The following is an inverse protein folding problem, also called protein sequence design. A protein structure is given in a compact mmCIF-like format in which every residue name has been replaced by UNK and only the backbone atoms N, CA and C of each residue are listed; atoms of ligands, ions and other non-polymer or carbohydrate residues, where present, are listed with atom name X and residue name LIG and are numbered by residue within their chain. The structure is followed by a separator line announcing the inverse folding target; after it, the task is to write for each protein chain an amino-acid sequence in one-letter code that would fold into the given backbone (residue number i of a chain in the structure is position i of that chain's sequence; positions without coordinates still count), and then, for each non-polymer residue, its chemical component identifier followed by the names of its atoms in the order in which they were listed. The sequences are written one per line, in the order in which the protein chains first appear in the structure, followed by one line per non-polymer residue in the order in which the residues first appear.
data_IF_104396302774
#
_entry.id   IF_104396302774
#
_cell.length_a   1.000
_cell.length_b   1.000
_cell.length_c   1.000
_cell.angle_alpha   90.00
_cell.angle_beta   90.00
_cell.angle_gamma   90.00
#
_symmetry.space_group_name_H-M   'P 1'
#
loop_
_entity.id
_entity.type
_entity.pdbx_description
1 polymer ?
#
# COMPACT_ATOMS: atom_id res chain seq x y z
N UNK A 1 -46.29 7.10 -25.80
CA UNK A 1 -46.71 7.08 -24.23
C UNK A 1 -47.88 8.18 -24.03
N UNK A 2 -48.84 7.51 -22.62
CA UNK A 2 -50.18 8.21 -22.61
C UNK A 2 -49.90 9.61 -22.10
N UNK A 3 -50.28 10.80 -22.12
CA UNK A 3 -50.36 11.93 -22.29
C UNK A 3 -50.58 12.36 -20.59
N UNK A 4 -52.00 11.57 -20.47
CA UNK A 4 -52.17 11.20 -19.01
C UNK A 4 -51.41 10.83 -17.92
N UNK A 5 -50.75 9.56 -18.44
CA UNK A 5 -49.17 8.97 -17.61
C UNK A 5 -48.73 9.95 -17.55
N UNK A 6 -48.02 10.67 -18.50
CA UNK A 6 -46.71 11.66 -18.74
C UNK A 6 -47.13 12.90 -17.98
N UNK A 7 -48.30 13.96 -17.80
CA UNK A 7 -48.39 14.80 -16.63
C UNK A 7 -48.45 14.19 -14.91
N UNK A 8 -48.69 12.92 -14.79
CA UNK A 8 -48.83 12.32 -13.43
C UNK A 8 -47.34 11.70 -13.19
N UNK A 9 -46.46 11.62 -13.99
CA UNK A 9 -45.22 11.59 -13.23
C UNK A 9 -44.34 12.91 -13.55
N UNK A 10 -44.76 13.48 -14.16
CA UNK A 10 -43.67 15.10 -14.14
C UNK A 10 -44.37 15.60 -12.85
N UNK A 11 -45.44 15.27 -12.59
CA UNK A 11 -45.88 16.32 -11.07
C UNK A 11 -45.43 15.49 -10.27
N UNK A 12 -45.43 14.35 -9.80
CA UNK A 12 -44.79 13.51 -8.82
C UNK A 12 -42.98 14.23 -9.07
N UNK A 13 -42.68 14.03 -10.13
CA UNK A 13 -40.89 14.24 -9.82
C UNK A 13 -40.99 16.10 -9.69
N UNK A 14 -41.60 16.97 -9.74
CA UNK A 14 -41.82 17.90 -9.04
C UNK A 14 -41.93 18.39 -7.77
N UNK A 15 -42.64 17.51 -7.47
CA UNK A 15 -43.40 16.85 -6.11
C UNK A 15 -42.19 16.65 -4.90
N UNK A 16 -41.14 15.83 -6.30
CA UNK A 16 -40.10 15.36 -4.95
C UNK A 16 -38.95 16.66 -5.03
N UNK A 17 -38.50 17.59 -5.71
CA UNK A 17 -37.55 18.35 -6.31
C UNK A 17 -38.17 19.39 -5.26
N UNK A 18 -39.82 19.50 -5.30
CA UNK A 18 -39.98 20.83 -3.84
C UNK A 18 -39.71 20.40 -2.45
N UNK A 19 -39.36 19.56 -1.89
CA UNK A 19 -39.04 18.79 -0.99
C UNK A 19 -38.20 19.48 -0.34
N UNK A 20 -38.12 19.92 1.14
CA UNK A 20 -36.71 20.80 1.74
C UNK A 20 -35.45 20.20 1.75
N UNK A 21 -35.68 19.19 1.23
CA UNK A 21 -34.30 18.19 1.41
C UNK A 21 -34.33 17.10 -0.04
N UNK A 22 -33.16 17.77 -1.01
CA UNK A 22 -32.60 16.29 -1.84
C UNK A 22 -31.61 15.48 -1.23
N UNK A 23 -31.88 14.41 -1.68
CA UNK A 23 -30.99 13.00 -1.51
C UNK A 23 -31.10 12.35 -2.80
N UNK A 24 -29.70 11.52 -3.05
CA UNK A 24 -28.95 10.90 -4.42
C UNK A 24 -30.62 10.11 -4.60
N UNK A 25 -31.22 9.08 -4.02
CA UNK A 25 -32.23 8.48 -3.52
C UNK A 25 -33.30 9.21 -4.23
N UNK A 26 -33.33 10.37 -4.55
CA UNK A 26 -34.72 11.44 -4.62
C UNK A 26 -34.47 11.93 -6.03
N UNK A 27 -33.19 12.10 -6.55
CA UNK A 27 -32.71 12.67 -7.80
C UNK A 27 -32.66 11.50 -9.06
N UNK A 28 -32.60 9.88 -7.94
CA UNK A 28 -32.56 8.78 -8.73
C UNK A 28 -34.03 8.59 -9.50
N UNK A 29 -35.17 8.59 -8.31
CA UNK A 29 -36.73 8.89 -8.90
C UNK A 29 -37.42 9.35 -9.60
N UNK A 30 -36.61 10.88 -9.21
CA UNK A 30 -37.18 11.97 -10.58
C UNK A 30 -36.43 11.44 -11.65
N UNK A 31 -35.15 11.02 -11.65
CA UNK A 31 -34.56 11.00 -13.21
C UNK A 31 -35.56 9.42 -13.73
N UNK A 32 -36.19 8.45 -13.00
CA UNK A 32 -36.83 7.61 -13.73
C UNK A 32 -38.08 7.75 -13.56
N UNK A 33 -38.62 8.80 -13.18
CA UNK A 33 -40.18 9.55 -13.21
C UNK A 33 -40.12 10.16 -15.01
N UNK A 34 -38.97 10.97 -14.87
CA UNK A 34 -39.20 11.81 -16.12
C UNK A 34 -38.41 11.19 -17.32
N UNK A 35 -37.98 10.34 -17.17
CA UNK A 35 -36.61 9.49 -18.27
C UNK A 35 -37.81 9.41 -19.31
N UNK A 36 -37.45 9.72 -20.51
CA UNK A 36 -37.67 9.78 -22.39
C UNK A 36 -38.72 11.07 -22.17
N UNK A 37 -39.14 11.46 -21.09
CA UNK A 37 -39.86 12.93 -21.77
C UNK A 37 -39.22 14.05 -22.41
N UNK A 38 -37.96 14.73 -22.56
CA UNK A 38 -36.86 15.14 -22.98
C UNK A 38 -35.40 14.47 -22.90
N UNK A 39 -34.75 14.45 -24.08
CA UNK A 39 -33.61 13.99 -24.23
C UNK A 39 -32.58 14.82 -23.50
N UNK A 40 -32.76 16.19 -23.43
CA UNK A 40 -31.99 17.26 -23.23
C UNK A 40 -31.74 16.72 -21.27
N UNK A 41 -32.94 16.87 -20.97
CA UNK A 41 -33.59 16.60 -19.74
C UNK A 41 -32.91 15.62 -18.98
N UNK A 42 -32.62 14.08 -19.86
CA UNK A 42 -32.62 12.93 -19.40
C UNK A 42 -30.57 13.21 -19.39
N UNK A 43 -30.18 13.93 -20.12
CA UNK A 43 -28.81 14.11 -20.42
C UNK A 43 -28.47 15.04 -18.97
N UNK A 44 -29.26 16.16 -18.67
CA UNK A 44 -28.66 16.57 -17.61
C UNK A 44 -28.79 15.99 -16.17
N UNK A 45 -29.55 15.12 -16.04
CA UNK A 45 -30.21 14.29 -15.08
C UNK A 45 -28.84 13.60 -14.95
N UNK A 46 -28.76 12.50 -15.85
CA UNK A 46 -27.28 11.82 -15.55
C UNK A 46 -25.93 12.01 -15.47
N UNK A 47 -25.77 13.31 -16.17
CA UNK A 47 -24.39 14.22 -15.82
C UNK A 47 -24.59 14.46 -13.99
N UNK A 48 -25.43 14.66 -13.59
CA UNK A 48 -25.76 14.79 -12.43
C UNK A 48 -26.08 14.41 -11.39
N UNK A 49 -26.47 13.19 -11.96
CA UNK A 49 -26.20 11.93 -11.04
C UNK A 49 -24.93 11.50 -10.83
N UNK A 50 -23.82 11.84 -12.21
CA UNK A 50 -22.66 11.44 -12.01
C UNK A 50 -21.30 12.17 -11.34
N UNK A 51 -21.96 13.69 -11.13
CA UNK A 51 -21.30 14.11 -10.35
C UNK A 51 -21.73 14.03 -8.85
N UNK A 52 -22.86 13.76 -8.67
CA UNK A 52 -23.22 13.81 -7.12
C UNK A 52 -22.28 12.51 -7.02
N UNK A 53 -22.28 11.20 -7.52
CA UNK A 53 -21.76 10.30 -7.36
C UNK A 53 -20.31 10.30 -6.72
N UNK A 54 -19.84 10.79 -7.71
CA UNK A 54 -17.95 11.76 -7.28
C UNK A 54 -17.56 12.66 -6.30
N UNK A 55 -19.05 13.12 -5.92
CA UNK A 55 -19.08 14.18 -4.58
C UNK A 55 -19.10 12.76 -3.49
N UNK A 56 -20.37 11.70 -3.54
CA UNK A 56 -20.12 11.00 -2.43
C UNK A 56 -18.44 10.40 -2.37
N UNK A 57 -17.95 10.14 -3.10
CA UNK A 57 -16.82 9.64 -3.09
C UNK A 57 -15.71 10.30 -2.73
N UNK A 58 -15.73 11.39 -2.58
CA UNK A 58 -14.74 12.87 -2.32
C UNK A 58 -15.51 12.37 -0.43
N UNK A 59 -16.71 12.52 -0.01
CA UNK A 59 -17.10 12.90 1.08
C UNK A 59 -16.53 11.63 2.16
N UNK A 60 -16.60 10.32 0.98
CA UNK A 60 -16.14 9.13 1.76
C UNK A 60 -14.76 9.07 2.06
N UNK A 61 -14.01 9.84 1.48
CA UNK A 61 -12.65 9.91 1.76
C UNK A 61 -11.61 9.22 0.34
N UNK A 62 -12.35 8.59 -0.59
CA UNK A 62 -12.10 7.68 -1.63
C UNK A 62 -11.29 8.48 -2.82
N UNK A 63 -10.63 9.98 -2.04
CA UNK A 63 -10.27 10.82 -3.15
C UNK A 63 -8.98 10.16 -3.89
N UNK A 64 -8.45 8.83 -3.28
CA UNK A 64 -7.09 8.25 -4.40
C UNK A 64 -8.21 7.40 -5.54
N UNK A 65 -9.16 6.74 -4.86
CA UNK A 65 -9.85 6.47 -6.32
C UNK A 65 -10.12 7.04 -7.04
N UNK A 66 -10.77 8.10 -6.88
CA UNK A 66 -11.55 9.49 -7.81
C UNK A 66 -10.19 9.90 -8.42
N UNK A 67 -8.70 10.31 -7.79
CA UNK A 67 -7.60 10.74 -8.04
C UNK A 67 -7.48 9.42 -9.51
N UNK A 68 -7.24 8.61 -9.10
CA UNK A 68 -6.78 7.51 -9.88
C UNK A 68 -7.35 6.90 -11.13
N UNK A 69 -8.87 7.55 -11.10
CA UNK A 69 -9.84 7.26 -12.28
C UNK A 69 -9.77 8.15 -13.10
N UNK A 70 -8.92 9.34 -12.86
CA UNK A 70 -8.78 10.51 -13.40
C UNK A 70 -7.32 10.80 -14.33
N UNK A 71 -6.44 9.54 -13.78
CA UNK A 71 -5.58 9.47 -14.64
C UNK A 71 -4.97 9.59 -16.17
N UNK A 72 -4.08 10.37 -17.12
CA UNK A 72 -4.31 9.81 -18.22
C UNK A 72 -3.96 8.74 -18.82
N UNK A 73 -4.75 8.46 -19.77
CA UNK A 73 -4.14 6.99 -20.70
C UNK A 73 -3.57 7.38 -22.28
N UNK A 74 -2.54 8.43 -22.12
CA UNK A 74 -2.10 8.39 -23.20
C UNK A 74 -1.66 6.64 -23.66
N UNK A 75 -0.62 5.81 -23.28
CA UNK A 75 -0.08 5.19 -23.83
C UNK A 75 -0.79 3.41 -23.32
N UNK A 76 -1.07 2.52 -24.04
CA UNK A 76 -1.57 1.57 -23.45
C UNK A 76 -0.32 0.67 -22.57
N UNK A 77 0.80 1.15 -21.76
CA UNK A 77 1.48 1.07 -20.59
C UNK A 77 0.46 1.51 -19.27
N UNK A 78 0.14 2.72 -19.78
CA UNK A 78 -0.43 3.63 -18.93
C UNK A 78 -1.70 3.40 -18.37
N UNK A 79 -2.53 2.22 -19.28
CA UNK A 79 -3.80 2.37 -19.26
C UNK A 79 -3.78 0.67 -18.79
N UNK A 80 -2.35 -0.18 -18.59
CA UNK A 80 -1.98 -1.43 -18.14
C UNK A 80 -1.96 -0.69 -16.35
N UNK A 81 -1.16 -0.18 -15.90
CA UNK A 81 -0.78 1.11 -14.69
C UNK A 81 -1.82 1.31 -13.93
N UNK A 82 -2.78 1.81 -14.62
CA UNK A 82 -3.88 2.86 -14.54
C UNK A 82 -5.17 1.32 -13.50
N UNK A 83 -5.33 0.82 -14.48
CA UNK A 83 -6.29 -0.81 -14.64
C UNK A 83 -5.42 -1.24 -12.96
N UNK A 84 -4.07 -1.38 -13.26
CA UNK A 84 -3.52 -1.94 -12.15
C UNK A 84 -3.72 -1.32 -10.73
N UNK A 85 -3.46 0.04 -10.66
CA UNK A 85 -3.67 1.09 -9.54
C UNK A 85 -5.11 1.19 -8.93
N UNK A 86 -5.93 1.36 -9.67
CA UNK A 86 -7.57 0.74 -9.51
C UNK A 86 -7.97 -0.45 -8.80
N UNK A 87 -7.15 -1.63 -9.52
CA UNK A 87 -7.84 -2.97 -9.06
C UNK A 87 -6.74 -2.66 -6.97
N UNK A 88 -6.23 -2.22 -7.45
CA UNK A 88 -5.10 -2.56 -6.09
C UNK A 88 -6.11 -1.47 -4.84
N UNK A 89 -6.19 -0.26 -4.98
CA UNK A 89 -7.25 0.68 -4.63
C UNK A 89 -8.07 0.14 -4.19
N UNK A 90 -9.52 -1.03 -4.71
CA UNK A 90 -10.39 -0.94 -4.77
C UNK A 90 -10.21 -2.34 -3.63
N UNK A 91 -9.03 -3.33 -4.15
CA UNK A 91 -9.16 -4.24 -3.35
C UNK A 91 -8.23 -3.94 -2.09
N UNK A 92 -7.67 -3.38 -1.67
CA UNK A 92 -6.88 -3.20 -0.65
C UNK A 92 -7.22 -3.46 0.57
N UNK A 93 -8.62 -3.29 1.43
CA UNK A 93 -8.95 -3.53 2.16
C UNK A 93 -9.25 -5.62 1.99
N UNK A 94 -9.61 -5.94 1.03
CA UNK A 94 -9.77 -7.00 0.87
C UNK A 94 -8.64 -7.59 0.92
N UNK A 95 -7.53 -7.43 0.22
CA UNK A 95 -6.08 -8.02 0.47
C UNK A 95 -5.40 -7.91 2.11
N UNK A 96 -5.09 -6.54 2.32
CA UNK A 96 -5.19 -6.94 3.53
C UNK A 96 -5.57 -7.72 4.54
N UNK A 97 -7.11 -7.78 4.79
CA UNK A 97 -7.74 -9.10 5.41
C UNK A 97 -7.20 -10.36 5.12
N UNK A 98 -7.14 -10.53 4.00
CA UNK A 98 -6.46 -12.07 3.41
C UNK A 98 -4.99 -11.97 3.17
N UNK A 99 -4.32 -11.08 3.39
CA UNK A 99 -2.79 -11.46 4.43
C UNK A 99 -2.63 -11.55 5.73
N UNK A 100 -3.75 -10.99 6.62
CA UNK A 100 -3.81 -11.10 8.06
C UNK A 100 -4.22 -12.90 8.53
N UNK A 101 -5.14 -12.90 7.62
CA UNK A 101 -5.85 -14.24 7.42
C UNK A 101 -4.51 -15.47 7.31
N UNK A 102 -4.20 -15.32 6.17
CA UNK A 102 -3.12 -15.84 5.48
C UNK A 102 -2.08 -16.39 6.57
N UNK A 103 -1.77 -14.79 7.44
CA UNK A 103 -0.33 -14.81 8.36
C UNK A 103 -0.97 -15.85 9.90
N UNK A 104 -1.78 -15.43 10.21
CA UNK A 104 -2.41 -16.14 11.19
C UNK A 104 -2.66 -18.08 10.92
N UNK A 105 -2.81 -18.14 9.15
CA UNK A 105 -3.33 -19.76 9.08
C UNK A 105 -1.54 -20.02 8.89
N UNK A 106 -0.73 -19.42 9.01
CA UNK A 106 1.05 -20.06 8.63
C UNK A 106 1.46 -19.85 10.06
N UNK A 107 1.28 -18.56 11.31
CA UNK A 107 1.54 -18.53 12.59
C UNK A 107 1.36 -19.87 13.45
N UNK A 108 0.43 -20.70 12.51
CA UNK A 108 0.02 -21.71 13.63
C UNK A 108 0.89 -22.81 13.38
N UNK A 109 1.65 -22.77 14.56
CA UNK A 109 3.07 -23.82 14.74
C UNK A 109 2.82 -24.76 13.59
N UNK A 110 3.38 -24.98 12.87
CA UNK A 110 4.20 -26.20 12.14
C UNK A 110 5.61 -26.67 12.78
N UNK A 111 6.02 -27.33 13.10
CA UNK A 111 7.12 -27.90 13.60
C UNK A 111 8.62 -27.94 12.17
N UNK A 112 8.11 -28.15 11.04
CA UNK A 112 9.16 -28.15 9.89
C UNK A 112 8.60 -27.08 8.46
N UNK A 113 9.68 -26.84 8.18
CA UNK A 113 9.12 -26.22 6.71
C UNK A 113 7.86 -26.92 5.37
N UNK A 114 8.11 -28.15 6.06
CA UNK A 114 7.17 -28.94 4.96
C UNK A 114 5.64 -28.80 5.12
N UNK A 115 5.29 -28.75 6.78
CA UNK A 115 3.84 -28.38 7.13
C UNK A 115 3.66 -27.45 6.27
N UNK A 116 4.34 -26.27 6.22
CA UNK A 116 3.96 -24.59 6.13
C UNK A 116 3.67 -24.78 4.41
N UNK A 117 4.47 -25.27 3.63
CA UNK A 117 4.40 -25.67 2.75
C UNK A 117 2.89 -26.61 1.87
N UNK A 118 2.83 -27.55 3.07
CA UNK A 118 1.81 -27.91 3.06
C UNK A 118 0.35 -27.32 2.95
N UNK A 119 0.19 -26.85 4.03
CA UNK A 119 -0.92 -25.37 4.09
C UNK A 119 -1.17 -24.48 3.26
N UNK A 120 -0.07 -23.56 2.52
CA UNK A 120 0.02 -23.11 1.47
C UNK A 120 -0.68 -23.90 0.30
N UNK A 121 -0.27 -25.20 0.43
CA UNK A 121 -1.09 -25.91 -1.18
C UNK A 121 -2.78 -26.08 -0.86
N UNK A 122 -2.79 -26.14 0.31
CA UNK A 122 -4.36 -26.37 0.88
C UNK A 122 -5.04 -25.04 0.92
N UNK A 123 -4.61 -23.88 1.02
CA UNK A 123 -5.22 -22.42 0.73
C UNK A 123 -4.99 -22.06 -0.89
N UNK A 124 -3.56 -22.86 -1.22
CA UNK A 124 -4.01 -22.34 -2.72
C UNK A 124 -4.50 -23.36 -3.45
N UNK A 125 -5.48 -24.25 -3.14
CA UNK A 125 -6.29 -25.24 -3.99
C UNK A 125 -7.72 -24.87 -3.48
N UNK A 126 -7.85 -23.87 -2.87
CA UNK A 126 -9.07 -23.34 -2.20
C UNK A 126 -9.45 -21.68 -2.80
N UNK A 127 -8.60 -21.83 -4.06
CA UNK A 127 -8.63 -20.63 -4.73
C UNK A 127 -9.62 -20.94 -6.37
N UNK A 128 -10.78 -20.21 -6.27
CA UNK A 128 -12.30 -20.46 -7.00
C UNK A 128 -12.62 -19.15 -7.21
N UNK A 129 -12.27 -18.44 -7.97
CA UNK A 129 -13.32 -17.14 -7.88
C UNK A 129 -12.53 -16.14 -7.97
N UNK A 130 -12.98 -15.06 -8.46
CA UNK A 130 -12.27 -13.05 -8.10
C UNK A 130 -11.79 -13.08 -7.13
N UNK A 131 -12.34 -13.93 -5.87
CA UNK A 131 -11.61 -13.87 -4.39
C UNK A 131 -10.15 -14.40 -4.29
N UNK A 132 -9.87 -15.72 -5.52
CA UNK A 132 -9.00 -16.28 -5.33
C UNK A 132 -7.78 -15.13 -6.21
N UNK A 133 -7.45 -14.58 -6.68
CA UNK A 133 -6.81 -13.70 -6.94
C UNK A 133 -6.23 -12.50 -6.34
N UNK A 134 -6.70 -12.28 -5.48
CA UNK A 134 -6.76 -11.93 -4.29
C UNK A 134 -6.06 -12.54 -3.09
N UNK A 135 -6.52 -14.09 -2.34
CA UNK A 135 -5.91 -14.55 -2.03
C UNK A 135 -4.41 -15.75 -2.50
N UNK A 136 -4.54 -15.57 -3.71
CA UNK A 136 -3.30 -15.76 -4.42
C UNK A 136 -1.88 -14.88 -3.90
N UNK A 137 -2.39 -13.78 -4.54
CA UNK A 137 -1.50 -12.01 -4.01
C UNK A 137 -1.31 -12.09 -2.73
N UNK A 138 -1.97 -12.39 -1.63
CA UNK A 138 -2.26 -12.61 -0.14
C UNK A 138 -0.54 -13.35 -0.09
N UNK A 139 -0.77 -14.47 -0.19
CA UNK A 139 0.26 -15.74 -0.02
C UNK A 139 1.31 -15.26 -0.39
N UNK A 140 1.40 -14.92 -2.02
CA UNK A 140 2.79 -14.24 -2.56
C UNK A 140 3.51 -13.62 -1.70
N UNK A 141 2.72 -12.66 -1.26
CA UNK A 141 3.22 -11.23 -0.31
C UNK A 141 3.38 -12.28 1.11
N UNK A 142 2.37 -12.89 1.74
CA UNK A 142 3.80 -13.65 3.02
C UNK A 142 4.62 -14.59 2.84
N UNK A 143 4.78 -15.22 1.56
CA UNK A 143 6.31 -15.60 1.13
C UNK A 143 7.06 -14.70 1.72
N UNK A 144 6.99 -13.62 -0.05
CA UNK A 144 8.05 -12.68 -0.23
C UNK A 144 8.80 -12.38 1.45
N UNK A 145 7.68 -11.71 2.37
CA UNK A 145 8.11 -11.30 3.43
C UNK A 145 8.82 -12.26 4.58
N UNK A 146 7.87 -13.76 4.79
CA UNK A 146 8.71 -14.40 5.11
C UNK A 146 10.34 -14.75 4.59
N UNK A 147 10.54 -14.89 3.37
CA UNK A 147 11.75 -15.42 2.75
C UNK A 147 12.83 -13.96 3.15
N UNK A 148 12.01 -12.73 2.78
CA UNK A 148 12.95 -11.45 3.03
C UNK A 148 13.04 -10.83 4.48
N UNK A 149 12.07 -11.29 5.15
CA UNK A 149 11.90 -11.12 6.63
C UNK A 149 12.96 -12.43 7.61
N UNK A 150 13.48 -13.25 7.16
CA UNK A 150 13.28 -14.50 7.82
C UNK A 150 15.58 -13.97 8.33
N UNK A 151 15.68 -13.08 8.80
CA UNK A 151 17.02 -13.29 9.33
C UNK A 151 16.74 -11.97 10.77
N UNK A 152 15.69 -12.29 11.69
CA UNK A 152 15.66 -11.64 12.79
C UNK A 152 15.82 -12.63 13.65
N UNK A 153 16.41 -13.13 14.22
CA UNK A 153 16.50 -14.22 15.19
C UNK A 153 16.19 -15.52 15.52
N UNK A 154 17.36 -16.32 14.55
CA UNK A 154 17.80 -17.34 15.39
C UNK A 154 18.32 -17.64 17.05
N UNK A 155 17.78 -17.60 17.61
CA UNK A 155 18.03 -18.11 19.00
C UNK A 155 18.27 -19.50 19.10
N UNK A 156 19.26 -19.96 19.03
CA UNK A 156 19.52 -21.23 19.26
C UNK A 156 18.91 -22.01 20.03
N UNK A 157 17.81 -22.79 19.84
CA UNK A 157 17.28 -23.55 20.95
C UNK A 157 17.99 -24.74 21.29
N UNK A 158 18.92 -24.66 22.03
CA UNK A 158 19.78 -26.22 22.47
C UNK A 158 19.17 -26.75 23.52
N UNK A 159 19.24 -28.06 23.47
CA UNK A 159 18.32 -29.03 24.16
C UNK A 159 18.50 -28.79 25.82
N UNK A 160 17.53 -28.64 26.79
CA UNK A 160 17.93 -28.14 27.92
C UNK A 160 18.67 -29.68 28.59
N UNK A 161 19.92 -30.00 29.26
CA UNK A 161 20.57 -30.41 30.07
C UNK A 161 20.91 -29.46 31.15
N UNK A 162 20.75 -29.94 32.35
CA UNK A 162 21.21 -29.46 33.73
C UNK A 162 22.47 -28.76 34.24
N UNK A 163 22.48 -28.38 34.95
CA UNK A 163 23.26 -27.69 36.05
C UNK A 163 24.45 -26.49 35.45
N UNK A 164 24.24 -25.46 36.42
CA UNK A 164 24.88 -24.41 37.43
C UNK A 164 25.78 -23.46 36.68
N UNK A 165 25.66 -22.55 37.73
CA UNK A 165 26.85 -21.53 38.18
C UNK A 165 26.93 -19.93 37.53
N UNK A 166 26.52 -19.17 38.30
CA UNK A 166 27.26 -17.92 38.42
C UNK A 166 26.97 -16.15 38.03
N UNK A 167 26.69 -15.85 38.27
CA UNK A 167 26.31 -14.27 38.33
C UNK A 167 27.61 -13.72 37.92
N UNK A 168 27.78 -13.20 36.93
CA UNK A 168 28.82 -12.11 36.38
C UNK A 168 27.91 -11.77 35.38
N UNK A 169 28.07 -9.76 35.10
CA UNK A 169 27.67 -9.21 34.29
C UNK A 169 28.56 -9.06 32.99
N UNK A 170 28.33 -9.96 32.11
CA UNK A 170 28.93 -9.59 30.34
C UNK A 170 28.42 -8.64 29.93
N UNK A 171 28.83 -7.45 30.09
CA UNK A 171 28.90 -5.99 29.05
C UNK A 171 29.24 -6.23 27.96
N UNK A 172 28.15 -7.04 26.85
CA UNK A 172 28.28 -6.94 25.70
C UNK A 172 28.06 -5.47 24.98
N UNK A 173 29.30 -5.63 24.66
CA UNK A 173 29.64 -4.32 23.79
C UNK A 173 29.10 -4.21 22.10
N UNK A 174 28.15 -3.73 22.01
CA UNK A 174 27.05 -4.05 20.82
C UNK A 174 28.37 -3.29 19.57
N UNK A 175 29.04 -3.48 18.92
CA UNK A 175 29.68 -2.51 17.64
C UNK A 175 28.78 -1.97 17.11
N UNK A 176 29.24 -0.99 16.75
CA UNK A 176 28.00 -0.32 15.76
C UNK A 176 28.65 0.07 14.04
N UNK A 177 27.91 -0.26 13.58
CA UNK A 177 28.28 0.21 12.03
C UNK A 177 27.99 1.14 11.42
N UNK A 178 28.82 1.71 10.90
CA UNK A 178 28.97 3.07 10.57
C UNK A 178 29.73 3.93 9.28
N UNK A 179 29.25 4.91 8.45
CA UNK A 179 29.68 5.17 7.29
C UNK A 179 30.59 6.20 7.45
N UNK A 180 31.63 6.92 7.21
CA UNK A 180 32.42 7.89 7.35
C UNK A 180 32.03 8.75 5.90
N UNK A 181 31.76 10.36 6.16
CA UNK A 181 31.38 10.97 5.47
C UNK A 181 31.97 12.40 6.66
N UNK A 182 32.75 13.43 5.47
CA UNK A 182 33.44 14.22 6.00
C UNK A 182 34.12 14.62 7.37
N UNK A 183 34.77 12.86 7.31
CA UNK A 183 34.91 12.28 9.22
C UNK A 183 34.09 12.44 9.91
N UNK A 184 32.57 12.52 9.68
CA UNK A 184 31.50 11.96 10.67
C UNK A 184 31.73 11.10 10.52
N UNK A 185 31.28 10.01 11.30
CA UNK A 185 30.49 8.68 11.72
C UNK A 185 29.78 8.70 11.89
N UNK A 186 28.45 8.35 11.14
CA UNK A 186 26.95 8.08 10.55
C UNK A 186 27.01 6.68 10.91
N UNK A 187 25.82 6.38 11.82
CA UNK A 187 25.61 5.07 12.12
C UNK A 187 24.44 4.67 10.31
N UNK A 188 24.52 3.11 10.42
CA UNK A 188 23.57 2.77 9.20
C UNK A 188 22.01 2.98 10.11
N UNK A 189 21.80 3.47 11.31
CA UNK A 189 20.31 3.41 11.56
C UNK A 189 20.11 4.53 11.49
N UNK A 190 20.40 5.34 11.07
CA UNK A 190 20.18 6.82 10.85
C UNK A 190 19.87 7.34 9.25
N UNK A 191 20.25 5.68 8.34
CA UNK A 191 20.30 5.82 7.20
C UNK A 191 19.30 5.38 6.35
N UNK A 192 18.89 5.35 5.16
CA UNK A 192 17.93 5.18 4.45
C UNK A 192 18.78 4.73 3.32
N UNK A 193 18.08 4.16 2.32
CA UNK A 193 18.85 3.36 0.91
C UNK A 193 17.55 4.36 -0.16
N UNK A 194 18.03 5.25 -1.10
CA UNK A 194 17.36 5.79 -1.96
C UNK A 194 17.22 4.36 -3.59
N UNK A 195 15.86 5.02 -3.74
CA UNK A 195 15.48 3.61 -5.34
C UNK A 195 15.10 4.78 -6.12
N UNK A 196 15.46 5.26 -7.00
CA UNK A 196 14.19 5.97 -7.97
C UNK A 196 15.34 6.22 -9.43
N UNK A 197 14.53 7.16 -9.85
CA UNK A 197 15.24 7.76 -11.49
C UNK A 197 16.52 8.74 -11.12
N UNK A 198 16.24 9.52 -9.87
CA UNK A 198 17.66 9.88 -9.34
C UNK A 198 19.05 9.08 -9.00
N UNK A 199 18.51 7.64 -9.04
CA UNK A 199 19.55 6.80 -8.46
C UNK A 199 19.85 6.19 -9.76
N UNK A 200 19.84 6.34 -10.64
CA UNK A 200 20.52 5.68 -12.32
C UNK A 200 21.69 6.53 -12.40
N UNK A 201 22.81 5.70 -12.78
CA UNK A 201 23.91 6.00 -13.71
C UNK A 201 23.82 5.25 -14.79
N UNK A 202 23.75 6.10 -15.60
CA UNK A 202 23.39 5.80 -17.22
C UNK A 202 21.96 4.89 -16.81
N UNK A 203 22.35 3.53 -17.11
CA UNK A 203 20.71 2.02 -17.07
C UNK A 203 20.81 1.68 -16.24
N UNK A 204 22.01 1.93 -15.18
CA UNK A 204 22.28 1.10 -13.82
C UNK A 204 21.24 1.73 -12.58
N UNK A 205 20.80 0.93 -11.73
CA UNK A 205 20.69 1.23 -10.83
C UNK A 205 21.43 1.38 -9.97
N UNK A 206 22.10 2.90 -9.09
CA UNK A 206 23.30 2.68 -8.31
C UNK A 206 22.44 3.24 -6.52
N UNK A 207 22.24 1.95 -6.39
CA UNK A 207 21.45 3.21 -4.69
C UNK A 207 22.84 3.36 -3.90
N UNK A 208 22.43 4.53 -3.36
CA UNK A 208 23.09 5.44 -2.85
C UNK A 208 22.24 5.59 -0.81
N UNK A 209 23.39 6.10 0.09
CA UNK A 209 22.84 6.46 1.60
C UNK A 209 22.09 7.49 1.54
N UNK A 210 21.16 8.33 1.98
CA UNK A 210 20.53 9.34 2.36
C UNK A 210 20.09 9.31 4.23
N UNK A 211 19.97 10.19 4.06
CA UNK A 211 19.39 10.66 6.08
C UNK A 211 18.34 9.53 5.88
N UNK A 212 17.89 9.13 6.84
CA UNK A 212 16.37 8.46 7.03
C UNK A 212 15.58 9.39 6.70
N UNK A 213 14.93 10.83 7.15
CA UNK A 213 14.05 11.84 7.03
C UNK A 213 14.40 12.20 5.93
N UNK A 214 15.63 12.30 4.65
CA UNK A 214 16.03 12.95 4.12
C UNK A 214 16.18 14.43 4.05
N UNK A 215 16.56 14.61 5.30
CA UNK A 215 16.80 15.87 5.80
C UNK A 215 18.46 16.05 6.36
N UNK A 216 18.63 15.16 7.70
CA UNK A 216 20.06 15.30 8.23
C UNK A 216 19.97 13.76 8.81
N UNK A 217 21.12 13.58 8.64
CA UNK A 217 21.89 12.01 9.80
C UNK A 217 22.33 12.58 10.54
N UNK A 218 22.59 11.77 11.78
CA UNK A 218 23.06 11.88 13.29
C UNK A 218 23.85 11.19 13.06
N UNK A 219 25.72 11.62 13.64
CA UNK A 219 26.62 11.22 14.06
C UNK A 219 26.73 10.74 15.05
N UNK A 220 27.76 9.72 15.35
CA UNK A 220 28.19 9.18 16.58
C UNK A 220 28.32 10.35 17.66
N UNK A 221 28.74 11.31 17.26
CA UNK A 221 29.94 12.37 18.17
C UNK A 221 28.84 13.39 17.98
N UNK A 222 27.03 13.24 17.99
CA UNK A 222 26.11 14.37 18.09
C UNK A 222 25.96 15.20 17.17
N UNK A 223 26.86 15.33 16.28
CA UNK A 223 27.15 16.56 15.15
C UNK A 223 25.39 16.03 14.15
N UNK A 224 25.30 16.75 12.98
CA UNK A 224 24.37 16.43 12.01
C UNK A 224 24.80 16.64 10.90
N UNK A 225 24.64 15.96 9.98
CA UNK A 225 25.35 16.00 8.60
C UNK A 225 23.77 16.08 7.76
N UNK A 226 23.86 16.84 7.17
CA UNK A 226 22.72 17.25 6.05
C UNK A 226 22.70 16.45 4.65
N UNK A 227 22.06 15.52 4.57
CA UNK A 227 21.63 15.16 3.74
C UNK A 227 21.93 16.10 1.88
N UNK A 228 22.93 15.37 1.38
CA UNK A 228 23.51 16.76 0.23
C UNK A 228 22.45 16.77 -1.09
N UNK A 229 20.94 15.78 -0.95
CA UNK A 229 20.47 15.20 -1.93
C UNK A 229 21.44 14.96 -3.30
N UNK A 230 20.53 14.07 -4.36
CA UNK A 230 21.08 13.67 -5.75
C UNK A 230 21.47 12.33 -5.08
N UNK A 231 22.55 12.19 -4.88
CA UNK A 231 23.19 11.12 -4.58
C UNK A 231 23.87 10.50 -3.12
N UNK A 232 22.81 11.70 -2.22
CA UNK A 232 23.09 11.34 -1.04
C UNK A 232 24.97 11.30 -0.21
N UNK A 233 25.04 10.45 0.91
CA UNK A 233 26.28 10.49 1.44
C UNK A 233 27.07 9.32 0.51
N UNK A 234 26.71 9.17 -1.14
CA UNK A 234 27.28 8.24 -1.44
C UNK A 234 26.90 6.90 -2.17
N UNK A 235 27.63 5.80 -2.91
CA UNK A 235 27.15 4.94 -3.55
C UNK A 235 27.70 3.62 -2.54
N UNK A 236 26.30 2.87 -2.15
CA UNK A 236 26.32 1.56 -1.34
C UNK A 236 28.06 0.67 -1.87
N UNK A 237 28.28 0.55 -2.86
CA UNK A 237 29.06 -0.29 -3.71
C UNK A 237 30.41 0.77 -3.11
N UNK A 238 30.48 1.73 -2.65
CA UNK A 238 31.41 2.40 -2.99
C UNK A 238 32.22 3.22 -1.66
N UNK A 239 30.85 3.29 -0.87
CA UNK A 239 31.28 3.64 0.61
C UNK A 239 31.59 2.34 1.58
N UNK A 240 32.54 2.60 2.31
CA UNK A 240 33.24 1.63 3.20
C UNK A 240 32.27 1.76 4.70
N UNK A 241 31.67 0.60 4.56
CA UNK A 241 31.31 0.40 6.23
C UNK A 241 32.34 -0.15 7.39
N UNK A 242 32.52 0.55 8.51
CA UNK A 242 33.16 0.77 9.59
C UNK A 242 32.79 0.20 11.08
N UNK A 243 33.51 -0.31 11.22
CA UNK A 243 32.98 -1.30 12.42
C UNK A 243 33.42 -0.61 14.17
N UNK A 244 32.66 0.24 14.51
CA UNK A 244 33.34 1.07 16.17
C UNK A 244 32.96 0.24 17.03
N UNK A 245 33.45 0.71 18.78
CA UNK A 245 33.10 0.56 19.67
C UNK A 245 32.16 1.66 20.38
#
# INVERSE_FOLDING_TARGET
MDPLDTKKRIFAAYKLLTEKTTSKQKIESVKILIKGVNPKIDTLLENSTKALSELEKFHKGEIIELTAEHLPENTDEDKKRKKALLWFIRNWKSLHGEIDRVKKELEVKSNTADQDIAKMWKIASSLKGPLGITTAFAVIVVIGLSIFGGNKNKTNIVPSSTLQITNEPVSIKEKIKVIVVDGKQIPLTELTTGQGQECMDGNIEAPHYHAKDHVAAKALDGFTVSDPGGCGFGMIKVVQIVEVE
#
